data_IF_531601798023
#
_entry.id   IF_531601798023
#
_cell.length_a   1.000
_cell.length_b   1.000
_cell.length_c   1.000
_cell.angle_alpha   90.00
_cell.angle_beta   90.00
_cell.angle_gamma   90.00
#
_symmetry.space_group_name_H-M   'P 1'
#
loop_
_entity.id
_entity.type
_entity.pdbx_description
1 polymer ?
#
# COMPACT_ATOMS: atom_id res chain seq x y z
N UNK A 1 54.33 -49.18 -4.12
CA UNK A 1 54.47 -50.37 -2.97
C UNK A 1 53.32 -50.38 -1.88
N UNK A 2 52.55 -50.95 -1.65
CA UNK A 2 52.63 -52.54 -1.24
C UNK A 2 53.10 -52.11 0.25
N UNK A 3 52.74 -52.65 1.62
CA UNK A 3 51.99 -53.20 2.12
C UNK A 3 51.32 -52.47 3.54
N UNK A 4 50.36 -52.78 4.08
CA UNK A 4 49.13 -54.28 4.07
C UNK A 4 47.91 -53.58 4.96
N UNK A 5 46.96 -54.75 5.72
CA UNK A 5 45.73 -54.73 6.06
C UNK A 5 45.97 -55.04 7.35
N UNK A 6 44.88 -54.37 8.25
CA UNK A 6 44.66 -55.07 9.99
C UNK A 6 43.07 -54.89 9.32
N UNK A 7 42.48 -56.25 10.14
CA UNK A 7 40.91 -56.17 10.57
C UNK A 7 41.30 -55.97 12.02
N UNK A 8 39.99 -55.70 12.89
CA UNK A 8 38.60 -55.95 12.62
C UNK A 8 38.09 -54.50 13.93
N UNK A 9 36.95 -54.76 14.41
CA UNK A 9 36.25 -55.13 15.19
C UNK A 9 34.75 -54.89 14.99
N UNK A 10 33.92 -55.69 14.80
CA UNK A 10 32.11 -55.76 14.54
C UNK A 10 31.64 -55.25 15.89
N UNK A 11 30.67 -54.48 16.11
CA UNK A 11 30.53 -54.01 17.38
C UNK A 11 28.83 -53.41 16.92
N UNK A 12 27.83 -53.78 17.24
CA UNK A 12 26.75 -53.62 17.05
C UNK A 12 25.96 -53.33 18.52
N UNK A 13 25.33 -51.75 18.56
CA UNK A 13 24.60 -51.49 19.53
C UNK A 13 23.67 -51.08 19.00
N UNK A 14 21.58 -51.24 19.51
CA UNK A 14 20.64 -51.03 18.87
C UNK A 14 20.24 -49.51 19.14
N UNK A 15 20.36 -49.17 18.24
CA UNK A 15 19.44 -47.74 18.69
C UNK A 15 18.06 -47.78 18.33
N UNK A 16 17.00 -47.82 19.83
CA UNK A 16 15.73 -47.76 19.79
C UNK A 16 14.51 -46.64 19.08
N UNK A 17 14.39 -47.00 17.89
CA UNK A 17 13.11 -46.11 17.42
C UNK A 17 12.00 -45.44 18.27
N UNK A 18 12.11 -44.79 19.28
CA UNK A 18 10.80 -43.71 19.76
C UNK A 18 9.68 -43.29 18.63
N UNK A 19 8.45 -43.71 18.33
CA UNK A 19 8.01 -43.32 17.98
C UNK A 19 7.29 -42.37 18.72
N UNK A 20 7.41 -41.01 18.28
CA UNK A 20 6.22 -39.85 19.17
C UNK A 20 5.09 -39.59 18.19
N UNK A 21 4.16 -39.91 19.34
CA UNK A 21 2.74 -39.62 18.22
C UNK A 21 2.41 -38.37 17.68
N UNK A 22 2.73 -37.64 16.57
CA UNK A 22 2.50 -36.03 15.93
C UNK A 22 1.11 -35.95 16.72
N UNK A 23 0.60 -35.07 17.58
CA UNK A 23 -0.30 -34.10 17.71
C UNK A 23 -0.56 -33.12 17.74
N UNK A 24 -1.52 -33.56 16.18
CA UNK A 24 -2.28 -32.27 15.18
C UNK A 24 -2.85 -31.06 15.79
N UNK A 25 -2.12 -30.70 16.37
CA UNK A 25 -2.61 -29.31 16.62
C UNK A 25 -3.55 -28.56 15.75
N UNK A 26 -4.76 -29.15 15.77
CA UNK A 26 -5.90 -28.57 14.90
C UNK A 26 -5.55 -27.06 15.05
N UNK A 27 -5.39 -26.09 13.92
CA UNK A 27 -5.31 -24.92 13.75
C UNK A 27 -6.96 -24.56 13.97
N UNK A 28 -7.23 -23.75 14.93
CA UNK A 28 -8.33 -23.41 14.57
C UNK A 28 -8.60 -21.80 13.65
N UNK A 29 -8.81 -22.31 12.77
CA UNK A 29 -8.80 -21.08 11.50
C UNK A 29 -10.29 -19.78 11.75
N UNK A 30 -9.43 -19.52 12.53
CA UNK A 30 -10.81 -18.00 12.97
C UNK A 30 -10.83 -17.30 11.43
N UNK A 31 -12.14 -16.97 10.60
CA UNK A 31 -11.94 -16.97 9.31
C UNK A 31 -11.70 -15.46 9.41
N UNK A 32 -10.78 -14.88 8.44
CA UNK A 32 -10.99 -13.46 8.02
C UNK A 32 -12.01 -12.89 8.35
N UNK A 33 -11.98 -12.09 9.64
CA UNK A 33 -13.07 -11.27 9.98
C UNK A 33 -13.54 -10.20 8.51
N UNK A 34 -14.70 -10.89 7.41
CA UNK A 34 -14.97 -10.30 6.49
C UNK A 34 -15.97 -9.04 6.68
N UNK A 35 -15.64 -8.18 5.95
CA UNK A 35 -16.28 -6.82 5.82
C UNK A 35 -17.51 -6.80 5.93
N UNK A 36 -18.36 -6.80 7.54
CA UNK A 36 -19.61 -7.20 7.79
C UNK A 36 -20.36 -6.42 6.19
N UNK A 37 -21.00 -7.75 5.59
CA UNK A 37 -21.41 -7.58 4.60
C UNK A 37 -22.47 -6.29 4.11
N UNK A 38 -21.33 -5.56 3.19
CA UNK A 38 -22.66 -4.00 3.35
C UNK A 38 -23.69 -3.89 2.74
N UNK A 39 -24.95 -3.84 2.67
CA UNK A 39 -26.04 -3.57 1.99
C UNK A 39 -26.17 -2.52 0.65
N UNK A 40 -24.75 -1.90 0.80
CA UNK A 40 -24.70 -0.82 -0.04
C UNK A 40 -23.44 -0.09 -0.02
N UNK A 41 -23.19 1.20 -0.52
CA UNK A 41 -22.30 2.49 -0.18
C UNK A 41 -22.96 3.49 0.68
N UNK A 42 -22.19 3.57 2.01
CA UNK A 42 -21.90 4.38 3.12
C UNK A 42 -22.01 5.71 2.92
N UNK A 43 -22.71 6.97 3.09
CA UNK A 43 -21.88 8.16 2.34
C UNK A 43 -20.88 8.12 3.68
N UNK A 44 -19.92 8.91 2.86
CA UNK A 44 -18.21 9.33 4.06
C UNK A 44 -18.60 10.32 5.18
N UNK A 45 -17.81 10.57 6.16
CA UNK A 45 -17.86 12.01 6.98
C UNK A 45 -17.51 12.79 6.25
N UNK A 46 -17.87 14.08 6.76
CA UNK A 46 -17.83 15.77 6.36
C UNK A 46 -16.52 15.94 5.68
N UNK A 47 -15.52 15.47 6.62
CA UNK A 47 -13.94 15.53 5.67
C UNK A 47 -13.47 14.86 4.85
N UNK A 48 -14.25 13.74 4.58
CA UNK A 48 -14.28 12.57 3.78
C UNK A 48 -15.01 12.92 2.10
N UNK A 49 -16.15 13.91 2.28
CA UNK A 49 -17.92 13.78 1.86
C UNK A 49 -17.16 13.72 0.29
N UNK A 50 -16.68 14.40 -0.29
CA UNK A 50 -16.03 14.70 -1.99
C UNK A 50 -15.67 13.24 -2.68
N UNK A 51 -15.75 12.34 -1.62
CA UNK A 51 -14.94 10.66 -2.02
C UNK A 51 -16.38 10.25 -2.91
N UNK A 52 -17.58 10.52 -2.44
CA UNK A 52 -18.74 9.79 -3.29
C UNK A 52 -18.49 10.63 -4.60
N UNK A 53 -18.16 11.73 -5.15
CA UNK A 53 -18.13 12.80 -6.51
C UNK A 53 -16.63 12.63 -7.23
N UNK A 54 -15.78 11.54 -7.32
CA UNK A 54 -14.87 11.32 -8.10
C UNK A 54 -15.27 12.25 -9.36
N UNK A 55 -14.01 12.45 -10.38
CA UNK A 55 -14.02 13.06 -11.43
C UNK A 55 -12.72 12.55 -11.65
N UNK A 56 -12.31 12.41 -13.18
CA UNK A 56 -11.81 11.47 -13.99
C UNK A 56 -10.54 12.49 -14.07
N UNK A 57 -8.98 11.83 -13.76
CA UNK A 57 -7.97 12.58 -13.36
C UNK A 57 -6.79 11.45 -13.76
N UNK A 58 -6.29 12.06 -15.17
CA UNK A 58 -4.87 10.84 -15.05
C UNK A 58 -3.78 11.32 -14.65
N UNK A 59 -2.93 10.48 -13.88
CA UNK A 59 -1.88 10.70 -13.14
C UNK A 59 -1.08 10.48 -14.09
N UNK A 60 0.25 11.43 -13.16
CA UNK A 60 1.15 12.24 -14.47
C UNK A 60 2.66 10.54 -14.18
N UNK A 61 3.15 10.46 -15.69
CA UNK A 61 4.36 9.50 -15.67
C UNK A 61 5.40 9.83 -15.24
N UNK A 62 5.55 11.32 -15.21
CA UNK A 62 6.74 12.17 -14.62
C UNK A 62 6.52 13.21 -13.83
N UNK A 63 7.57 13.96 -13.06
CA UNK A 63 7.10 15.23 -12.57
C UNK A 63 7.23 16.27 -13.48
N UNK A 64 7.62 16.61 -14.20
CA UNK A 64 7.34 17.66 -15.29
C UNK A 64 5.84 17.60 -16.08
N UNK A 65 5.03 16.53 -15.77
CA UNK A 65 3.82 16.64 -16.11
C UNK A 65 2.90 16.86 -15.03
N UNK A 66 3.10 16.98 -13.83
CA UNK A 66 2.16 17.26 -12.79
C UNK A 66 1.51 18.24 -12.72
N UNK A 67 1.64 19.62 -13.56
CA UNK A 67 0.52 20.11 -13.89
C UNK A 67 -1.15 20.05 -14.41
N UNK A 68 -1.06 18.54 -15.16
CA UNK A 68 -2.12 18.02 -15.67
C UNK A 68 -2.61 16.87 -14.38
N UNK A 69 -1.82 16.33 -13.58
CA UNK A 69 -2.25 15.73 -12.61
C UNK A 69 -2.84 16.54 -10.74
N UNK A 70 -3.61 17.45 -10.96
CA UNK A 70 -3.59 18.39 -10.20
C UNK A 70 -4.89 17.87 -9.03
N UNK A 71 -4.74 16.97 -8.09
CA UNK A 71 -5.46 16.46 -6.87
C UNK A 71 -6.23 17.85 -5.99
N UNK A 72 -7.45 18.48 -5.88
CA UNK A 72 -7.76 19.28 -5.29
C UNK A 72 -8.18 19.08 -3.77
N UNK A 73 -7.77 19.66 -2.68
CA UNK A 73 -7.99 19.51 -1.46
C UNK A 73 -9.43 19.03 -1.50
N UNK A 74 -9.94 18.16 -0.57
CA UNK A 74 -11.42 17.74 -0.71
C UNK A 74 -12.21 17.23 -1.39
N UNK A 75 -11.52 16.90 -2.95
CA UNK A 75 -12.60 16.53 -3.84
C UNK A 75 -11.84 15.28 -4.50
N UNK A 76 -12.73 14.12 -4.73
CA UNK A 76 -11.65 12.86 -5.02
C UNK A 76 -11.59 12.73 -6.35
N UNK A 77 -10.57 12.38 -7.04
CA UNK A 77 -10.28 11.66 -8.01
C UNK A 77 -10.63 10.33 -8.68
N UNK A 78 -11.16 10.26 -9.70
CA UNK A 78 -11.03 8.68 -10.21
C UNK A 78 -9.88 8.40 -10.98
N UNK A 79 -8.70 7.64 -10.72
CA UNK A 79 -8.06 7.86 -11.38
C UNK A 79 -7.43 6.95 -12.45
N UNK A 80 -7.10 7.40 -13.79
CA UNK A 80 -6.29 6.39 -14.55
C UNK A 80 -4.62 6.55 -14.04
N UNK A 81 -3.88 5.34 -14.18
CA UNK A 81 -2.78 5.00 -13.84
C UNK A 81 -1.86 4.68 -15.07
N UNK A 82 -0.69 5.11 -15.53
CA UNK A 82 0.64 4.22 -16.11
C UNK A 82 1.24 3.11 -15.63
N UNK A 83 1.60 2.34 -16.47
CA UNK A 83 2.12 0.98 -15.92
C UNK A 83 3.37 1.48 -15.09
N UNK A 84 3.74 0.82 -14.18
CA UNK A 84 4.79 1.14 -13.19
C UNK A 84 6.45 1.54 -13.94
N UNK A 85 6.42 0.27 -14.91
CA UNK A 85 7.80 0.91 -15.92
C UNK A 85 7.38 2.26 -17.25
N UNK A 86 6.11 2.65 -17.03
CA UNK A 86 6.52 4.06 -17.66
C UNK A 86 6.35 5.29 -16.55
N UNK A 87 6.79 4.94 -15.60
CA UNK A 87 6.22 6.11 -14.50
C UNK A 87 8.11 6.32 -13.92
N UNK A 88 8.34 7.48 -13.91
CA UNK A 88 9.29 8.57 -14.18
C UNK A 88 9.21 8.56 -12.15
N UNK A 89 9.71 8.22 -10.96
CA UNK A 89 8.78 8.59 -9.91
C UNK A 89 9.93 10.14 -9.50
N UNK A 90 9.16 11.11 -8.46
CA UNK A 90 10.52 11.97 -7.82
C UNK A 90 10.94 11.66 -6.90
N UNK A 91 10.78 10.36 -6.62
CA UNK A 91 11.83 10.04 -5.48
C UNK A 91 11.23 8.71 -5.80
N UNK A 92 12.51 7.40 -5.49
CA UNK A 92 12.39 5.96 -5.36
C UNK A 92 11.11 5.67 -4.58
N UNK A 93 10.24 5.11 -5.06
CA UNK A 93 9.30 4.56 -3.68
C UNK A 93 9.47 3.54 -3.02
N UNK A 94 9.03 3.97 -1.61
CA UNK A 94 9.37 2.87 -0.27
C UNK A 94 9.04 1.67 -0.63
N UNK A 95 7.72 1.22 -1.07
CA UNK A 95 7.78 -0.26 -1.31
C UNK A 95 7.34 -0.28 -3.01
N UNK A 96 8.31 -0.26 -3.95
CA UNK A 96 8.22 -0.08 -5.64
C UNK A 96 7.18 -1.53 -5.86
N UNK A 97 6.40 -1.28 -6.71
CA UNK A 97 5.73 -2.53 -7.91
C UNK A 97 6.30 -3.26 -8.81
N UNK A 98 6.03 -4.31 -9.07
CA UNK A 98 6.45 -4.83 -10.37
C UNK A 98 6.14 -4.45 -11.54
N UNK A 99 6.59 -5.32 -12.23
CA UNK A 99 6.49 -4.60 -13.67
C UNK A 99 5.26 -4.66 -14.53
N UNK A 100 4.27 -5.48 -13.66
CA UNK A 100 2.88 -5.81 -13.66
C UNK A 100 1.86 -5.07 -13.32
N UNK A 101 2.48 -4.17 -12.70
CA UNK A 101 1.32 -3.41 -11.19
C UNK A 101 1.47 -1.82 -12.17
N UNK A 102 0.77 -0.66 -11.65
CA UNK A 102 0.59 0.39 -12.25
C UNK A 102 0.85 1.63 -11.00
N UNK A 103 0.97 2.79 -11.61
CA UNK A 103 1.51 3.41 -10.66
C UNK A 103 1.38 5.15 -11.08
N UNK A 104 2.02 6.12 -10.86
CA UNK A 104 2.17 7.47 -11.07
C UNK A 104 1.62 8.44 -9.72
N UNK A 105 1.92 10.17 -10.25
CA UNK A 105 2.26 11.03 -9.77
C UNK A 105 1.38 11.85 -9.87
N UNK A 106 0.71 12.51 -8.35
CA UNK A 106 -0.53 13.67 -8.36
C UNK A 106 0.23 14.85 -7.58
N UNK A 107 -0.03 16.20 -8.06
CA UNK A 107 0.32 16.94 -7.17
C UNK A 107 -0.81 17.76 -6.39
N UNK A 108 -1.00 18.12 -5.04
CA UNK A 108 -1.54 19.20 -4.83
C UNK A 108 -0.90 19.67 -3.53
N UNK A 109 -1.42 21.20 -3.34
CA UNK A 109 -0.78 22.12 -2.15
C UNK A 109 -1.87 22.31 -0.77
N UNK A 110 -0.89 22.24 0.27
CA UNK A 110 -1.51 21.96 1.40
C UNK A 110 -1.16 23.88 2.00
N UNK A 111 -2.30 24.28 2.13
CA UNK A 111 -2.46 25.50 2.36
C UNK A 111 -2.07 26.28 3.45
N UNK A 112 -2.37 25.02 4.42
CA UNK A 112 -1.31 25.60 6.39
C UNK A 112 -1.08 24.13 6.64
N UNK A 113 -0.12 24.56 7.51
CA UNK A 113 0.14 23.40 8.48
C UNK A 113 -0.96 22.55 9.18
N UNK A 114 -1.02 21.06 9.35
CA UNK A 114 -1.64 20.19 9.48
C UNK A 114 -1.92 18.50 9.38
N UNK A 115 -2.46 18.21 9.98
CA UNK A 115 -2.50 16.48 9.21
C UNK A 115 -3.67 16.43 8.41
N UNK A 116 -2.87 15.68 7.13
CA UNK A 116 -3.32 15.64 5.81
C UNK A 116 -3.70 13.90 5.80
N UNK A 117 -5.18 13.60 5.54
CA UNK A 117 -5.24 11.91 4.69
C UNK A 117 -4.78 11.52 3.13
N UNK A 118 -4.59 10.94 2.59
CA UNK A 118 -4.07 10.36 1.91
C UNK A 118 -5.45 8.91 1.53
N UNK A 119 -6.91 9.09 0.92
CA UNK A 119 -7.83 8.28 0.97
C UNK A 119 -7.38 7.41 -0.55
N UNK A 120 -8.01 6.13 -0.69
CA UNK A 120 -7.60 5.33 -1.73
C UNK A 120 -8.44 4.24 -1.69
N UNK A 121 -9.16 3.92 -2.87
CA UNK A 121 -10.09 2.87 -3.06
C UNK A 121 -9.25 1.19 -3.23
N UNK A 122 -8.21 1.31 -3.30
CA UNK A 122 -7.02 0.21 -3.29
C UNK A 122 -6.00 0.26 -2.65
N UNK A 123 -5.50 -1.10 -2.03
CA UNK A 123 -3.74 -1.18 -1.15
C UNK A 123 -2.73 -0.56 -1.69
N UNK A 124 -2.61 0.32 -2.60
CA UNK A 124 -1.41 0.78 -3.27
C UNK A 124 -0.60 1.27 -2.59
N UNK A 125 0.76 1.25 -2.33
CA UNK A 125 1.65 2.58 -1.51
C UNK A 125 1.47 3.88 -2.18
N UNK A 126 1.77 4.32 -0.88
CA UNK A 126 1.51 6.09 -1.30
C UNK A 126 3.51 6.32 -0.40
N UNK A 127 3.75 6.99 -1.31
CA UNK A 127 4.62 8.06 -0.75
C UNK A 127 4.53 9.64 -0.54
N UNK A 128 4.54 10.87 0.11
CA UNK A 128 4.10 12.16 0.22
C UNK A 128 5.65 12.52 -0.25
N UNK A 129 6.33 13.12 -1.03
CA UNK A 129 7.01 13.73 -1.25
C UNK A 129 7.26 15.47 -1.58
N UNK A 130 8.09 16.13 -0.64
CA UNK A 130 8.50 17.41 -1.24
C UNK A 130 10.19 17.86 -0.57
N UNK A 131 10.75 18.47 -1.52
CA UNK A 131 11.84 19.02 -1.80
C UNK A 131 12.99 18.08 -2.04
N UNK A 132 12.39 16.40 -2.64
CA UNK A 132 13.34 15.51 -2.98
C UNK A 132 13.38 14.61 -1.77
N UNK A 133 12.29 14.61 -0.92
CA UNK A 133 12.55 14.04 0.57
C UNK A 133 10.68 13.15 1.01
N UNK A 134 11.23 11.93 1.51
CA UNK A 134 9.32 11.63 2.22
C UNK A 134 8.88 11.97 2.75
N UNK A 135 7.61 12.83 3.47
CA UNK A 135 7.44 12.98 4.44
C UNK A 135 7.08 11.72 5.10
N UNK A 136 7.23 11.34 6.14
CA UNK A 136 6.57 10.55 7.20
C UNK A 136 5.55 10.20 7.63
N UNK A 137 4.47 9.27 7.58
CA UNK A 137 3.27 9.18 8.06
C UNK A 137 3.28 8.99 9.10
N UNK A 138 2.28 9.36 10.10
CA UNK A 138 1.85 9.42 11.45
C UNK A 138 0.65 8.32 11.99
N UNK A 139 -0.13 7.73 10.79
CA UNK A 139 -1.40 7.14 10.65
C UNK A 139 -1.09 6.09 9.39
N UNK A 140 -1.73 4.73 9.47
CA UNK A 140 -2.05 4.19 8.68
C UNK A 140 -3.36 3.39 8.99
N UNK A 141 -4.78 3.41 8.06
CA UNK A 141 -5.68 2.59 8.65
C UNK A 141 -6.85 2.27 7.24
N UNK A 142 -8.13 1.72 7.85
CA UNK A 142 -9.04 1.56 6.84
C UNK A 142 -9.90 2.82 6.81
N UNK A 143 -10.87 3.28 5.98
CA UNK A 143 -11.59 4.21 5.60
C UNK A 143 -13.25 3.80 6.46
N UNK A 144 -13.96 4.49 6.88
CA UNK A 144 -15.02 4.59 7.33
C UNK A 144 -16.24 3.01 6.98
N UNK A 145 -16.58 2.36 7.42
CA UNK A 145 -17.19 1.18 7.11
C UNK A 145 -18.42 1.37 6.08
N UNK A 146 -17.80 0.44 4.55
CA UNK A 146 -19.13 0.48 3.54
C UNK A 146 -19.07 1.69 2.84
N UNK A 147 -17.91 2.80 2.87
CA UNK A 147 -17.68 3.70 1.77
C UNK A 147 -17.13 3.64 0.69
N UNK A 148 -16.03 2.23 0.51
CA UNK A 148 -15.22 2.10 -0.33
C UNK A 148 -14.00 2.68 -0.74
N UNK A 149 -13.64 3.19 0.77
CA UNK A 149 -12.54 3.68 1.27
C UNK A 149 -11.39 2.86 1.53
N UNK A 150 -10.83 2.25 1.04
CA UNK A 150 -9.54 0.48 1.61
C UNK A 150 -9.17 1.13 2.43
N UNK A 151 -7.82 1.96 1.88
CA UNK A 151 -6.81 2.66 2.43
C UNK A 151 -7.29 3.90 3.27
N UNK A 152 -5.80 4.44 3.99
CA UNK A 152 -6.03 5.57 4.41
C UNK A 152 -4.56 5.83 5.06
N UNK A 153 -4.16 7.45 4.82
CA UNK A 153 -2.70 7.17 5.83
C UNK A 153 -2.41 8.89 5.55
N UNK A 154 -2.26 9.34 6.82
CA UNK A 154 -1.70 10.54 7.69
C UNK A 154 -0.68 11.35 7.64
N UNK A 155 -0.35 12.22 6.95
CA UNK A 155 0.61 12.98 7.15
C UNK A 155 0.70 14.23 7.73
N UNK A 156 1.91 14.52 8.53
CA UNK A 156 1.95 15.95 9.28
C UNK A 156 2.58 16.47 8.19
N UNK A 157 1.94 17.70 7.22
CA UNK A 157 2.27 18.56 6.32
C UNK A 157 2.45 20.09 7.23
N UNK A 158 3.62 20.83 6.72
CA UNK A 158 3.69 22.41 6.03
C UNK A 158 3.07 23.44 5.75
N UNK A 159 2.61 24.21 5.22
CA UNK A 159 2.19 24.80 3.74
C UNK A 159 3.00 24.76 2.77
N UNK A 160 3.05 24.35 1.74
CA UNK A 160 3.04 24.65 0.07
C UNK A 160 2.72 22.85 -0.38
N UNK A 161 3.43 23.20 -1.56
CA UNK A 161 3.47 21.68 -2.62
C UNK A 161 3.62 20.61 -2.22
N UNK A 162 2.87 19.59 -2.49
CA UNK A 162 3.58 17.96 -2.36
C UNK A 162 3.36 17.05 -3.44
N UNK A 163 3.90 16.71 -3.42
CA UNK A 163 3.52 15.30 -4.54
C UNK A 163 3.31 13.93 -4.02
N UNK A 164 2.41 13.76 -4.50
CA UNK A 164 1.42 12.32 -3.74
C UNK A 164 2.25 11.13 -5.04
N UNK A 165 2.90 10.44 -5.09
CA UNK A 165 3.59 8.65 -5.50
C UNK A 165 2.62 7.53 -4.68
N UNK A 166 1.58 7.04 -5.81
CA UNK A 166 0.99 5.97 -6.71
C UNK A 166 2.26 5.20 -6.97
N UNK A 167 2.31 3.97 -6.06
CA UNK A 167 3.69 2.67 -6.76
C UNK A 167 2.62 0.92 -6.06
N UNK A 168 2.84 0.27 -6.80
CA UNK A 168 2.18 -0.50 -6.69
C UNK A 168 0.73 -1.28 -6.66
N UNK A 169 0.57 -0.39 -7.73
CA UNK A 169 -1.31 -0.81 -7.48
C UNK A 169 -1.57 -1.98 -8.56
N UNK A 170 -2.90 -2.66 -8.27
CA UNK A 170 -2.95 -3.81 -9.06
C UNK A 170 -3.82 -3.53 -10.33
N UNK A 171 -4.29 -2.49 -10.45
CA UNK A 171 -5.48 -2.13 -11.71
C UNK A 171 -5.02 -0.35 -12.05
N UNK A 172 -4.88 -0.60 -13.52
CA UNK A 172 -5.30 0.75 -14.10
C UNK A 172 -5.63 2.02 -13.49
N UNK A 173 -6.49 1.42 -12.38
CA UNK A 173 -7.42 2.66 -11.63
C UNK A 173 -7.53 2.76 -10.46
N UNK A 174 -7.63 3.50 -10.05
CA UNK A 174 -8.07 3.56 -8.16
C UNK A 174 -9.35 5.16 -8.03
N UNK A 175 -9.56 5.34 -6.71
CA UNK A 175 -10.19 6.42 -6.82
C UNK A 175 -9.53 6.64 -5.15
N UNK A 176 -8.93 8.52 -5.23
CA UNK A 176 -8.15 9.08 -4.71
C UNK A 176 -8.81 10.10 -4.04
N UNK A 177 -8.53 10.44 -2.41
CA UNK A 177 -8.93 12.02 -1.86
C UNK A 177 -7.54 12.28 -1.21
N UNK A 178 -7.30 13.36 -1.11
CA UNK A 178 -6.52 14.17 0.28
C UNK A 178 -7.63 15.15 0.69
N UNK A 179 -7.67 15.07 2.41
CA UNK A 179 -8.74 15.57 3.06
C UNK A 179 -7.54 16.45 4.45
N UNK A 180 -7.77 17.51 4.91
CA UNK A 180 -7.62 17.80 6.12
C UNK A 180 -8.22 16.63 7.08
N UNK A 181 -7.47 16.79 8.07
CA UNK A 181 -8.23 16.11 8.99
C UNK A 181 -8.96 17.31 9.77
N UNK A 182 -10.15 16.54 10.88
CA UNK A 182 -9.91 17.95 11.83
C UNK A 182 -9.58 17.94 12.90
#
# INVERSE_FOLDING_TARGET
MRRTHALAVLAALFAASVSTPSGALAQASTPPMEDAACSGVVAPPADLAGWSHATPLPAAGAPENLDTARLPLGHAAAATLPRTPEVTYALRPAKPGGSVSYGGLFAFDAPKAGTYTVALSTGAWIDVVRDGKVVESTAHGRGPACTGIRKMVAFPLEPGRYVIQIAANGAPDLSILVAERP
#
